data_IF_163662031210
#
_entry.id   IF_163662031210
#
_cell.length_a   1.000
_cell.length_b   1.000
_cell.length_c   1.000
_cell.angle_alpha   90.00
_cell.angle_beta   90.00
_cell.angle_gamma   90.00
#
_symmetry.space_group_name_H-M   'P 1'
#
loop_
_entity.id
_entity.type
_entity.pdbx_description
1 polymer ?
#
# COMPACT_ATOMS: atom_id res chain seq x y z
N UNK A 1 38.51 -71.85 -15.31
CA UNK A 1 38.68 -72.26 -13.90
C UNK A 1 39.65 -71.51 -13.53
N UNK A 2 39.51 -72.01 -11.73
CA UNK A 2 40.26 -71.18 -10.63
C UNK A 2 40.71 -69.61 -10.86
N UNK A 3 41.26 -69.18 -9.63
CA UNK A 3 40.25 -69.67 -8.44
C UNK A 3 40.96 -68.14 -6.94
N UNK A 4 40.42 -68.08 -5.80
CA UNK A 4 40.76 -67.50 -4.59
C UNK A 4 41.76 -66.54 -4.51
N UNK A 5 42.14 -65.72 -3.76
CA UNK A 5 41.08 -65.29 -2.60
C UNK A 5 41.61 -64.07 -1.76
N UNK A 6 41.07 -63.49 -1.27
CA UNK A 6 41.13 -62.63 0.17
C UNK A 6 42.31 -62.25 0.85
N UNK A 7 41.92 -60.87 2.35
CA UNK A 7 42.81 -60.91 3.10
C UNK A 7 43.96 -60.10 3.14
N UNK A 8 44.49 -59.47 3.75
CA UNK A 8 43.93 -58.69 5.58
C UNK A 8 44.10 -57.77 5.93
N UNK A 9 43.65 -57.19 6.94
CA UNK A 9 43.78 -56.09 7.74
C UNK A 9 45.63 -55.64 8.13
N UNK A 10 45.60 -54.06 8.31
CA UNK A 10 46.47 -53.93 9.37
C UNK A 10 46.88 -52.20 9.55
N UNK A 11 46.66 -51.89 10.77
CA UNK A 11 46.52 -50.48 10.86
C UNK A 11 47.69 -50.22 11.92
N UNK A 12 48.24 -49.52 12.12
CA UNK A 12 48.36 -48.52 13.25
C UNK A 12 48.23 -46.88 13.24
N UNK A 13 47.82 -46.41 14.72
CA UNK A 13 47.75 -45.39 14.56
C UNK A 13 49.07 -44.03 14.27
N UNK A 14 48.63 -43.03 14.36
CA UNK A 14 49.24 -41.45 14.93
C UNK A 14 48.49 -39.93 13.88
N UNK A 15 48.87 -39.06 14.11
CA UNK A 15 48.77 -38.12 15.75
C UNK A 15 48.09 -36.98 15.90
N UNK A 16 47.60 -36.78 16.79
CA UNK A 16 46.84 -35.16 17.31
C UNK A 16 46.55 -33.76 16.94
N UNK A 17 45.46 -33.50 16.98
CA UNK A 17 44.85 -32.25 17.23
C UNK A 17 45.69 -31.13 16.10
N UNK A 18 44.19 -29.76 16.29
CA UNK A 18 43.26 -29.41 16.69
C UNK A 18 42.83 -28.23 15.63
N UNK A 19 41.83 -27.98 15.14
CA UNK A 19 41.02 -26.48 15.42
C UNK A 19 39.56 -26.39 15.36
N UNK A 20 39.21 -25.35 16.15
CA UNK A 20 38.04 -25.01 16.79
C UNK A 20 36.58 -25.38 16.29
N UNK A 21 35.81 -24.95 17.42
CA UNK A 21 34.40 -25.78 17.31
C UNK A 21 33.49 -24.35 17.05
N UNK A 22 32.80 -24.71 16.21
CA UNK A 22 32.00 -23.32 15.66
C UNK A 22 31.03 -22.53 16.63
N UNK A 23 31.21 -20.87 17.28
CA UNK A 23 30.56 -20.04 17.81
C UNK A 23 29.36 -20.02 17.24
N UNK A 24 28.09 -20.05 18.02
CA UNK A 24 26.91 -19.72 17.49
C UNK A 24 26.49 -18.82 18.63
N UNK A 25 26.56 -17.56 17.88
CA UNK A 25 26.12 -16.44 18.95
C UNK A 25 25.15 -15.27 17.50
N UNK A 26 24.55 -15.90 16.98
CA UNK A 26 23.68 -14.51 16.00
C UNK A 26 22.84 -13.87 17.12
N UNK A 27 22.97 -12.72 17.75
CA UNK A 27 22.18 -12.11 18.83
C UNK A 27 20.98 -11.44 17.95
N UNK A 28 20.13 -12.01 17.73
CA UNK A 28 18.64 -11.41 17.08
C UNK A 28 18.24 -10.52 17.44
N UNK A 29 18.88 -8.85 17.14
CA UNK A 29 18.26 -7.69 17.40
C UNK A 29 16.83 -7.57 17.05
N UNK A 30 15.84 -7.40 18.09
CA UNK A 30 14.24 -7.30 17.61
C UNK A 30 14.09 -6.08 16.31
N UNK A 31 13.41 -6.72 15.60
CA UNK A 31 13.07 -5.95 14.37
C UNK A 31 11.75 -5.03 15.52
N UNK A 32 12.14 -3.65 14.83
CA UNK A 32 10.98 -2.62 15.76
C UNK A 32 10.26 -2.75 14.95
N UNK A 33 8.73 -3.72 15.64
CA UNK A 33 7.97 -3.66 14.90
C UNK A 33 6.78 -2.49 15.02
N UNK A 34 6.08 -1.91 14.13
CA UNK A 34 5.50 -0.94 14.56
C UNK A 34 4.49 -1.15 14.88
N UNK A 35 4.31 -1.30 16.35
CA UNK A 35 2.95 -0.98 17.37
C UNK A 35 1.83 -1.09 16.82
N UNK A 36 1.21 -1.75 15.78
CA UNK A 36 -0.11 -1.63 15.88
C UNK A 36 -1.19 -0.80 16.57
N UNK A 37 -2.23 0.18 16.78
CA UNK A 37 -2.47 0.37 17.40
C UNK A 37 -3.74 0.23 17.41
N UNK A 38 -4.33 -0.19 18.83
CA UNK A 38 -5.64 -0.98 19.15
C UNK A 38 -6.80 -0.97 18.67
N UNK A 39 -6.70 -2.12 17.92
CA UNK A 39 -7.61 -1.95 16.82
C UNK A 39 -9.26 -1.74 17.41
N UNK A 40 -9.94 -1.10 16.89
CA UNK A 40 -11.47 -1.03 16.94
C UNK A 40 -12.33 -1.91 16.24
N UNK A 41 -13.31 -2.48 16.85
CA UNK A 41 -14.06 -3.72 16.43
C UNK A 41 -14.78 -3.35 14.78
N UNK A 42 -14.00 -2.46 14.18
CA UNK A 42 -14.30 -2.32 12.78
C UNK A 42 -13.18 -2.74 11.68
N UNK A 43 -13.48 -3.57 10.32
CA UNK A 43 -12.21 -3.85 9.54
C UNK A 43 -12.94 -2.49 8.49
N UNK A 44 -11.88 -2.63 7.45
CA UNK A 44 -11.88 -2.02 6.27
C UNK A 44 -13.49 -2.69 5.16
N UNK A 45 -13.78 -2.03 4.50
CA UNK A 45 -15.04 -2.15 3.40
C UNK A 45 -14.70 -1.67 1.98
N UNK A 46 -13.93 -3.00 1.44
CA UNK A 46 -13.92 -2.25 0.31
C UNK A 46 -15.31 -1.79 -0.71
N UNK A 47 -14.93 -0.85 -1.39
CA UNK A 47 -15.76 0.15 -1.95
C UNK A 47 -15.65 -0.34 -3.91
N UNK A 48 -17.12 -0.20 -4.32
CA UNK A 48 -17.18 -0.20 -5.67
C UNK A 48 -16.62 0.56 -6.61
N UNK A 49 -15.97 0.89 -7.37
CA UNK A 49 -15.69 2.28 -8.19
C UNK A 49 -16.26 1.85 -9.49
N UNK A 50 -16.61 3.11 -10.09
CA UNK A 50 -17.54 3.25 -11.38
C UNK A 50 -16.79 4.59 -11.84
N UNK A 51 -17.07 4.61 -13.63
CA UNK A 51 -16.83 5.81 -14.52
C UNK A 51 -17.61 6.92 -14.00
N UNK A 52 -18.67 6.60 -12.74
CA UNK A 52 -19.26 7.95 -12.28
C UNK A 52 -18.82 8.30 -10.79
N UNK A 53 -18.24 7.07 -10.17
CA UNK A 53 -17.55 7.55 -8.71
C UNK A 53 -17.45 5.95 -7.85
N UNK A 54 -17.70 6.34 -6.48
CA UNK A 54 -17.49 5.46 -5.70
C UNK A 54 -18.37 5.07 -4.47
N UNK A 55 -18.46 3.76 -4.40
CA UNK A 55 -19.72 3.29 -3.89
C UNK A 55 -20.74 3.19 -4.62
N UNK A 56 -21.83 2.05 -3.69
CA UNK A 56 -22.95 1.62 -4.45
C UNK A 56 -24.22 3.07 -4.52
N UNK A 57 -24.15 3.86 -3.32
CA UNK A 57 -24.75 5.31 -3.39
C UNK A 57 -24.21 6.46 -3.95
N UNK A 58 -23.24 5.75 -5.09
CA UNK A 58 -22.04 7.61 -5.63
C UNK A 58 -21.36 8.23 -4.34
N UNK A 59 -20.95 7.78 -3.10
CA UNK A 59 -20.67 8.83 -1.71
C UNK A 59 -19.52 9.71 -2.36
N UNK A 60 -18.94 9.21 -3.40
CA UNK A 60 -18.08 9.79 -4.11
C UNK A 60 -18.64 10.24 -5.65
N UNK A 61 -18.58 11.65 -6.23
CA UNK A 61 -18.83 11.53 -7.71
C UNK A 61 -17.72 12.13 -8.41
N UNK A 62 -17.30 11.44 -9.61
CA UNK A 62 -16.92 11.44 -10.62
C UNK A 62 -17.06 12.46 -11.77
N UNK A 63 -17.00 13.99 -11.64
CA UNK A 63 -17.84 14.48 -12.85
C UNK A 63 -16.35 15.24 -13.83
N UNK A 64 -17.10 15.32 -14.98
CA UNK A 64 -16.11 15.66 -16.34
C UNK A 64 -16.01 17.24 -15.90
N UNK A 65 -14.66 17.82 -16.36
CA UNK A 65 -14.32 19.52 -16.10
C UNK A 65 -14.50 19.59 -17.25
N UNK A 66 -15.02 21.10 -17.69
CA UNK A 66 -15.06 21.29 -19.18
C UNK A 66 -13.64 21.62 -19.30
N UNK A 67 -13.20 21.62 -20.60
CA UNK A 67 -12.39 22.09 -21.35
C UNK A 67 -11.08 20.97 -20.88
N UNK A 68 -11.27 19.95 -20.14
CA UNK A 68 -10.28 19.30 -19.28
C UNK A 68 -10.40 17.60 -19.51
N UNK A 69 -8.77 17.16 -19.86
CA UNK A 69 -9.23 15.73 -19.73
C UNK A 69 -9.08 14.69 -18.60
N UNK A 70 -9.45 15.75 -17.49
CA UNK A 70 -9.56 15.18 -16.01
C UNK A 70 -11.00 15.58 -15.78
N UNK A 71 -10.81 14.60 -14.59
CA UNK A 71 -12.64 14.54 -13.65
C UNK A 71 -12.58 15.43 -12.22
N UNK A 72 -13.18 15.99 -12.03
CA UNK A 72 -13.56 16.43 -10.35
C UNK A 72 -14.11 15.13 -8.96
N UNK A 73 -13.38 15.14 -8.17
CA UNK A 73 -13.87 14.17 -7.62
C UNK A 73 -14.63 14.73 -6.30
N UNK A 74 -15.96 14.53 -6.57
CA UNK A 74 -16.97 15.60 -5.83
C UNK A 74 -17.49 14.91 -4.34
N UNK A 75 -17.29 15.16 -3.40
CA UNK A 75 -18.05 14.86 -2.12
C UNK A 75 -19.14 15.99 -1.70
N UNK A 76 -20.52 15.60 -1.73
CA UNK A 76 -21.48 16.69 -1.40
C UNK A 76 -21.73 16.84 0.35
N UNK A 77 -20.55 18.14 0.24
CA UNK A 77 -21.41 18.65 1.74
C UNK A 77 -21.80 19.30 2.18
N UNK A 78 -21.73 19.69 3.81
CA UNK A 78 -23.26 20.55 4.02
C UNK A 78 -23.07 21.90 3.32
N UNK A 79 -21.89 22.25 3.18
CA UNK A 79 -21.87 23.97 2.18
C UNK A 79 -22.29 23.80 0.73
N UNK A 80 -21.75 22.59 0.05
CA UNK A 80 -21.99 22.45 -1.10
C UNK A 80 -21.46 21.59 -2.07
N UNK A 81 -21.31 21.04 -3.12
CA UNK A 81 -20.53 20.33 -3.60
C UNK A 81 -18.95 20.63 -3.38
N UNK A 82 -18.11 19.89 -2.94
CA UNK A 82 -16.79 19.88 -2.85
C UNK A 82 -15.81 19.15 -3.48
N UNK A 83 -14.76 19.59 -4.78
CA UNK A 83 -13.46 18.78 -4.91
C UNK A 83 -12.73 18.47 -3.87
N UNK A 84 -12.50 16.91 -3.63
CA UNK A 84 -11.41 17.10 -2.66
C UNK A 84 -9.87 17.20 -3.53
N UNK A 85 -10.22 16.87 -4.80
CA UNK A 85 -8.41 17.16 -5.57
C UNK A 85 -8.04 18.79 -5.00
N UNK A 86 -8.78 19.47 -4.77
CA UNK A 86 -8.25 20.73 -4.28
C UNK A 86 -7.50 20.75 -2.85
N UNK A 87 -7.85 19.75 -2.10
CA UNK A 87 -6.92 19.03 -0.56
C UNK A 87 -5.61 18.28 -1.07
N UNK A 88 -5.82 17.30 -2.16
CA UNK A 88 -4.90 16.41 -2.44
C UNK A 88 -3.74 16.30 -2.91
N UNK A 89 -3.94 17.35 -4.30
CA UNK A 89 -2.65 17.96 -5.23
C UNK A 89 -1.96 19.48 -4.93
N UNK A 90 -1.04 19.88 -4.99
CA UNK A 90 -0.73 20.90 -5.15
C UNK A 90 -1.37 22.20 -6.26
N UNK A 91 -1.48 21.33 -7.41
CA UNK A 91 -1.99 22.21 -8.51
C UNK A 91 -3.14 21.33 -8.95
N UNK A 92 -4.58 21.33 -8.44
CA UNK A 92 -5.82 20.81 -9.36
C UNK A 92 -5.80 21.58 -10.41
N UNK A 93 -5.87 22.31 -11.34
CA UNK A 93 -5.08 22.83 -12.56
C UNK A 93 -4.54 22.36 -13.98
N UNK A 94 -3.12 21.90 -13.20
CA UNK A 94 -2.47 21.44 -13.70
C UNK A 94 -2.61 19.59 -13.96
N UNK A 95 -3.75 18.81 -13.27
CA UNK A 95 -3.96 17.59 -13.38
C UNK A 95 -4.48 17.04 -14.89
N UNK A 96 -3.73 16.78 -15.84
CA UNK A 96 -4.13 16.12 -17.52
C UNK A 96 -4.66 14.58 -17.13
N UNK A 97 -5.04 14.61 -16.21
CA UNK A 97 -5.95 13.01 -15.82
C UNK A 97 -6.13 13.02 -14.03
N UNK A 98 -7.46 12.60 -13.69
CA UNK A 98 -7.87 11.13 -12.45
C UNK A 98 -8.01 9.93 -12.87
N UNK A 99 -7.86 8.75 -12.05
CA UNK A 99 -8.04 7.67 -12.07
C UNK A 99 -8.14 7.15 -10.44
N UNK A 100 -9.17 6.35 -10.48
CA UNK A 100 -9.54 5.85 -8.88
C UNK A 100 -9.49 4.51 -8.95
N UNK A 101 -7.99 4.00 -8.16
CA UNK A 101 -7.26 3.08 -8.58
C UNK A 101 -7.73 1.91 -7.15
N UNK A 102 -8.51 2.12 -6.02
CA UNK A 102 -9.04 1.42 -4.96
C UNK A 102 -9.57 2.98 -4.14
N UNK A 103 -10.90 2.52 -3.28
CA UNK A 103 -11.31 2.66 -2.13
C UNK A 103 -11.87 2.00 -1.34
N UNK A 104 -11.99 2.15 0.05
CA UNK A 104 -11.83 1.61 1.11
C UNK A 104 -12.80 2.43 2.03
N UNK A 105 -13.99 2.10 2.88
CA UNK A 105 -14.57 2.61 3.85
C UNK A 105 -14.14 1.90 5.61
N UNK A 106 -14.07 3.01 6.26
CA UNK A 106 -13.38 2.40 7.77
C UNK A 106 -14.15 3.50 8.87
N UNK A 107 -15.61 2.67 8.92
CA UNK A 107 -16.53 3.65 10.00
C UNK A 107 -17.58 5.02 9.08
N UNK A 108 -16.40 5.94 9.83
CA UNK A 108 -16.52 7.48 8.99
C UNK A 108 -15.50 7.46 7.87
N UNK A 109 -14.92 6.88 7.89
CA UNK A 109 -13.71 7.70 7.40
C UNK A 109 -13.41 6.72 5.75
N UNK A 110 -12.92 7.81 4.94
CA UNK A 110 -12.72 6.60 3.36
C UNK A 110 -11.18 7.00 3.35
N UNK A 111 -10.35 5.30 2.95
CA UNK A 111 -9.48 5.87 1.91
C UNK A 111 -9.22 5.67 0.82
N UNK A 112 -8.67 6.60 -0.18
CA UNK A 112 -9.08 6.14 -1.38
C UNK A 112 -7.56 7.00 -1.61
N UNK A 113 -7.65 5.84 -2.86
CA UNK A 113 -6.00 5.63 -3.60
C UNK A 113 -6.38 6.31 -5.00
N UNK A 114 -5.76 7.44 -5.42
CA UNK A 114 -5.98 7.33 -6.87
C UNK A 114 -4.83 8.44 -8.04
N UNK A 115 -4.70 7.72 -8.79
CA UNK A 115 -3.36 7.69 -10.07
C UNK A 115 -4.10 9.44 -10.64
N UNK A 116 -2.64 10.08 -10.73
CA UNK A 116 -2.62 11.24 -11.58
C UNK A 116 -2.23 11.66 -12.64
N UNK A 117 -2.20 12.41 -13.53
CA UNK A 117 -1.12 13.26 -14.31
C UNK A 117 -0.71 14.33 -14.46
N UNK A 118 -0.23 14.98 -13.82
CA UNK A 118 0.57 16.05 -13.22
C UNK A 118 1.26 16.70 -14.66
N UNK A 119 1.21 18.02 -15.06
CA UNK A 119 2.27 18.86 -15.85
C UNK A 119 2.11 18.21 -16.97
N UNK A 120 1.86 16.88 -17.56
CA UNK A 120 1.31 15.97 -19.09
C UNK A 120 2.49 15.11 -18.75
N UNK A 121 3.05 14.45 -17.62
CA UNK A 121 3.63 13.78 -17.14
C UNK A 121 2.67 12.09 -17.40
N UNK A 122 2.55 11.37 -17.96
CA UNK A 122 1.66 10.06 -17.81
C UNK A 122 2.55 8.91 -17.41
N UNK A 123 3.57 9.25 -17.37
CA UNK A 123 4.20 7.89 -16.77
C UNK A 123 5.55 8.20 -16.43
N UNK A 124 5.88 7.55 -14.81
CA UNK A 124 4.76 7.19 -13.62
C UNK A 124 3.62 8.05 -13.24
N UNK A 125 2.66 7.79 -13.43
CA UNK A 125 1.66 8.58 -12.86
C UNK A 125 2.38 8.57 -10.69
N UNK A 126 2.06 10.01 -10.65
CA UNK A 126 1.64 10.17 -9.89
C UNK A 126 0.72 9.69 -8.76
N UNK A 127 0.78 8.56 -7.35
CA UNK A 127 -0.32 8.04 -7.54
C UNK A 127 -0.85 8.46 -5.41
N UNK A 128 -1.78 9.16 -5.33
CA UNK A 128 -2.34 9.55 -3.87
C UNK A 128 -3.04 8.76 -2.95
N UNK A 129 -2.67 7.93 -1.55
CA UNK A 129 -3.51 7.51 -1.00
C UNK A 129 -3.83 9.07 -0.03
N UNK A 130 -5.10 8.96 0.54
CA UNK A 130 -5.43 10.02 1.34
C UNK A 130 -6.81 9.48 2.29
N UNK A 131 -6.84 9.73 3.79
CA UNK A 131 -8.12 9.38 4.23
C UNK A 131 -9.04 11.16 3.97
N UNK A 132 -10.52 10.64 3.90
CA UNK A 132 -11.37 11.67 3.62
C UNK A 132 -12.23 11.59 5.07
N UNK A 133 -12.56 12.55 5.93
CA UNK A 133 -13.47 12.11 6.73
C UNK A 133 -15.08 13.15 6.66
N UNK A 134 -16.21 12.18 7.10
CA UNK A 134 -17.38 12.83 6.33
C UNK A 134 -18.04 13.26 7.53
N UNK A 135 -17.20 13.26 8.63
CA UNK A 135 -17.85 14.52 10.10
C UNK A 135 -17.20 15.61 10.00
N UNK A 136 -15.61 15.51 9.75
CA UNK A 136 -15.16 17.08 9.42
C UNK A 136 -15.38 17.25 7.78
N UNK A 137 -15.87 16.75 7.09
CA UNK A 137 -16.06 17.06 5.56
C UNK A 137 -14.92 17.83 4.64
N UNK A 138 -13.46 16.80 5.14
CA UNK A 138 -12.29 17.45 4.76
C UNK A 138 -11.18 16.19 4.76
N UNK A 139 -10.35 16.35 3.88
CA UNK A 139 -9.09 15.45 4.08
C UNK A 139 -8.90 15.78 5.41
N UNK A 140 -7.97 14.18 6.09
CA UNK A 140 -7.56 14.63 7.48
C UNK A 140 -6.06 14.11 7.16
N UNK A 141 -5.41 13.38 6.56
CA UNK A 141 -4.00 12.93 6.15
C UNK A 141 -4.38 12.46 4.33
N UNK A 142 -2.83 12.40 3.93
CA UNK A 142 -2.62 11.84 2.44
C UNK A 142 -0.97 12.01 2.46
N UNK A 143 -0.81 10.94 1.44
CA UNK A 143 0.58 10.22 1.17
C UNK A 143 0.68 10.03 -0.16
N UNK A 144 2.05 10.19 -0.96
CA UNK A 144 2.81 9.59 -2.36
C UNK A 144 2.47 8.18 -2.40
N UNK A 145 2.24 7.01 -3.72
CA UNK A 145 2.56 5.99 -3.17
C UNK A 145 3.87 5.93 -4.62
N UNK A 146 4.89 5.92 -4.03
CA UNK A 146 6.19 5.81 -4.73
C UNK A 146 5.97 5.10 -5.73
N UNK A 147 7.24 4.41 -6.86
CA UNK A 147 6.65 3.19 -7.91
C UNK A 147 6.46 3.80 -9.18
N UNK A 148 7.44 2.78 -9.68
CA UNK A 148 6.83 2.92 -11.47
C UNK A 148 6.07 2.01 -12.49
N UNK A 149 5.64 1.51 -11.41
CA UNK A 149 4.06 0.37 -11.33
C UNK A 149 3.41 1.16 -12.18
N UNK A 150 1.90 0.71 -13.36
CA UNK A 150 1.25 1.14 -13.25
C UNK A 150 -0.30 0.34 -12.36
N UNK A 151 0.25 -0.60 -12.38
CA UNK A 151 -0.23 -1.38 -11.14
C UNK A 151 -0.02 -1.35 -9.79
N UNK A 152 -1.27 -0.72 -9.14
CA UNK A 152 -1.93 -0.46 -7.59
C UNK A 152 -2.15 -1.55 -6.65
N UNK A 153 -1.51 -2.04 -5.97
CA UNK A 153 -2.17 -3.54 -5.54
C UNK A 153 -2.30 -2.83 -3.79
N UNK A 154 -3.74 -3.04 -3.50
CA UNK A 154 -3.85 -2.84 -2.11
C UNK A 154 -4.40 -4.38 -1.20
N UNK A 155 -4.29 -4.18 0.16
CA UNK A 155 -4.75 -5.49 0.46
C UNK A 155 -5.69 -4.58 2.13
N UNK A 156 -6.52 -5.12 2.14
CA UNK A 156 -7.06 -5.08 3.71
C UNK A 156 -7.13 -6.15 4.33
N UNK A 157 -6.77 -5.98 6.10
CA UNK A 157 -7.02 -6.82 7.18
C UNK A 157 -7.36 -6.73 8.11
N UNK A 158 -8.55 -6.62 8.62
CA UNK A 158 -8.89 -6.22 9.60
C UNK A 158 -9.05 -4.72 9.70
N UNK A 159 -8.25 -3.34 10.71
CA UNK A 159 -8.10 -2.55 10.55
C UNK A 159 -7.10 -1.90 9.81
N UNK A 160 -5.93 -3.06 9.48
CA UNK A 160 -4.91 -2.61 8.63
C UNK A 160 -5.03 -2.66 7.28
N UNK A 161 -4.75 -1.44 6.15
CA UNK A 161 -5.08 -1.45 4.44
C UNK A 161 -2.95 -1.41 4.56
N UNK A 162 -3.01 -2.00 3.48
CA UNK A 162 -1.80 -2.00 3.13
C UNK A 162 -1.78 -1.81 1.06
N UNK A 163 -1.14 -0.38 0.86
CA UNK A 163 -1.20 -0.32 -0.52
C UNK A 163 0.21 0.00 -1.14
N UNK A 164 0.80 -0.07 -2.22
CA UNK A 164 1.91 -0.77 -2.73
C UNK A 164 1.91 -0.27 -4.17
N UNK A 165 2.60 -0.13 -4.74
CA UNK A 165 3.36 -0.27 -6.15
C UNK A 165 4.49 -1.15 -6.47
N UNK A 166 5.27 -0.91 -6.60
CA UNK A 166 6.60 -1.67 -6.93
C UNK A 166 7.64 -1.31 -5.71
N UNK A 167 7.89 -0.47 -5.18
CA UNK A 167 8.03 -0.14 -3.94
C UNK A 167 7.90 -0.41 -2.62
N UNK A 168 8.12 0.43 -1.35
CA UNK A 168 7.95 -0.10 0.21
C UNK A 168 6.59 -0.01 0.20
N UNK A 169 5.63 -0.73 0.85
CA UNK A 169 4.05 -0.61 1.28
C UNK A 169 3.99 0.18 2.25
N UNK A 170 2.92 1.41 1.88
CA UNK A 170 2.58 2.01 2.73
C UNK A 170 1.30 1.34 3.30
N UNK A 171 1.60 1.84 4.89
CA UNK A 171 0.66 0.87 6.02
C UNK A 171 -0.44 1.82 6.64
N UNK A 172 -1.59 1.93 6.42
CA UNK A 172 -2.60 2.39 6.92
C UNK A 172 -3.52 1.52 7.70
N UNK A 173 -3.91 2.40 8.84
CA UNK A 173 -4.38 1.99 10.38
C UNK A 173 -5.61 2.81 10.43
N UNK A 174 -6.82 1.85 10.86
CA UNK A 174 -7.87 2.67 10.96
C UNK A 174 -8.29 3.94 10.21
N UNK A 175 -8.19 3.78 8.85
CA UNK A 175 -8.40 4.55 8.09
C UNK A 175 -7.76 6.27 7.81
N UNK A 176 -6.62 5.99 8.82
CA UNK A 176 -5.81 7.21 9.30
C UNK A 176 -4.10 6.79 7.91
N UNK A 177 -4.20 7.68 7.22
CA UNK A 177 -3.26 7.91 6.40
C UNK A 177 -2.29 8.96 7.34
N UNK A 178 -0.58 8.80 6.94
CA UNK A 178 -0.04 10.09 8.25
C UNK A 178 0.77 10.79 6.49
#
# INVERSE_FOLDING_TARGET
ACDKSQTAEQQPKQEIKPAAQVQVASEVKPKEEEIAPAAPSMSYEALYISDSGVGYDNVFLLQDIPDSMSKALIYQTKAGPHNIMEDVVEDPEALGYLNLERAYKFGNKYVLVVSTGENGNSCPATTYTFSYDIKSESVIGKTEINGCSEVVEAFADGNKLTVKKDEKPTIIYNGEVK
#
